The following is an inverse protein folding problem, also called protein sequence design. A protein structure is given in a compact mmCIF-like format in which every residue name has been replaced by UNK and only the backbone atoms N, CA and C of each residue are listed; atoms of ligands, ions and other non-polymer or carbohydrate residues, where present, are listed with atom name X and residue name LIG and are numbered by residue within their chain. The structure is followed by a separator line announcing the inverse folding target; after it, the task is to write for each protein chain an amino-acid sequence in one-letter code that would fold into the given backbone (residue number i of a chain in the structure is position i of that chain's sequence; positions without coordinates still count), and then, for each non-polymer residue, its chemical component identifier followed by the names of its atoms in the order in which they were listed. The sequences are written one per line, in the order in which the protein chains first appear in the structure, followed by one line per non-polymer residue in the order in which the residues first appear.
data_IF_236412009385
#
_entry.id   IF_236412009385
#
_cell.length_a   1.000
_cell.length_b   1.000
_cell.length_c   1.000
_cell.angle_alpha   90.00
_cell.angle_beta   90.00
_cell.angle_gamma   90.00
#
_symmetry.space_group_name_H-M   'P 1'
#
loop_
_entity.id
_entity.type
_entity.pdbx_description
1 polymer ?
#
# COMPACT_ATOMS: atom_id res chain seq x y z
N UNK A 1 9.95 -4.99 6.27
CA UNK A 1 9.67 -4.80 5.34
C UNK A 1 8.19 -4.31 5.29
N UNK A 2 6.93 -5.35 6.04
CA UNK A 2 5.55 -5.26 6.09
C UNK A 2 5.32 -4.23 6.95
N UNK A 3 6.19 -3.75 8.09
CA UNK A 3 6.03 -2.41 8.90
C UNK A 3 6.37 -0.96 8.68
N UNK A 4 7.45 -1.47 6.82
CA UNK A 4 7.82 -0.14 6.44
C UNK A 4 6.27 0.04 5.99
N UNK A 5 5.44 -0.78 5.17
CA UNK A 5 4.63 -0.33 4.48
C UNK A 5 3.22 -0.28 5.48
N UNK A 6 3.46 -0.03 6.34
CA UNK A 6 2.03 0.14 7.54
C UNK A 6 2.65 1.15 7.59
N UNK A 7 3.48 2.43 8.40
CA UNK A 7 4.65 3.03 8.62
C UNK A 7 3.69 4.19 7.28
N UNK A 8 3.84 3.76 6.15
CA UNK A 8 4.07 4.79 4.62
C UNK A 8 2.31 4.88 4.80
N UNK A 9 1.84 3.78 4.54
CA UNK A 9 0.63 3.81 4.73
C UNK A 9 -0.16 4.72 5.89
N UNK A 10 0.44 4.47 7.04
CA UNK A 10 -0.60 5.55 8.47
C UNK A 10 0.47 6.92 7.51
N UNK A 11 1.55 7.52 7.16
CA UNK A 11 1.74 8.37 7.40
C UNK A 11 0.84 9.45 5.80
N UNK A 12 0.85 8.77 4.78
CA UNK A 12 0.06 8.94 3.46
C UNK A 12 -1.65 9.71 3.98
N UNK A 13 -1.92 8.41 5.12
CA UNK A 13 -2.86 8.68 5.49
C UNK A 13 -3.43 9.97 6.09
N UNK A 14 -2.56 9.71 7.13
CA UNK A 14 -2.55 11.19 7.96
C UNK A 14 -2.60 12.43 7.63
N UNK A 15 -1.63 12.66 6.24
CA UNK A 15 -0.71 13.75 6.11
C UNK A 15 -1.85 14.20 4.97
N UNK A 16 -2.36 12.92 4.10
CA UNK A 16 -3.37 13.59 2.63
C UNK A 16 -4.80 13.12 2.93
N UNK A 17 -5.29 12.52 3.85
CA UNK A 17 -6.66 12.56 4.08
C UNK A 17 -7.05 12.83 5.13
N UNK A 18 -6.28 13.21 6.29
CA UNK A 18 -7.01 13.14 7.59
C UNK A 18 -6.82 14.99 7.86
N UNK A 19 -5.51 15.41 7.97
CA UNK A 19 -5.59 16.27 7.97
C UNK A 19 -6.48 17.96 7.46
N UNK A 20 -6.61 16.93 5.96
CA UNK A 20 -7.58 18.18 4.41
C UNK A 20 -8.93 17.51 5.48
N UNK A 21 -8.94 16.55 5.42
CA UNK A 21 -10.52 16.44 6.28
C UNK A 21 -11.19 17.35 7.07
N UNK A 22 -10.67 17.94 8.27
CA UNK A 22 -10.84 18.68 9.09
C UNK A 22 -10.39 20.34 8.51
N UNK A 23 -10.66 20.90 6.96
CA UNK A 23 -10.06 21.73 6.40
C UNK A 23 -9.11 22.42 6.96
N UNK A 24 -7.93 21.76 7.03
CA UNK A 24 -6.79 21.97 7.23
C UNK A 24 -5.84 22.22 5.71
N UNK A 25 -4.94 23.07 5.16
CA UNK A 25 -4.09 22.96 4.08
C UNK A 25 -5.21 22.02 2.59
N UNK A 26 -7.02 22.24 3.12
CA UNK A 26 -7.89 21.65 2.04
C UNK A 26 -7.66 22.22 0.81
N UNK A 27 -7.46 23.28 0.37
CA UNK A 27 -7.49 24.36 -1.18
C UNK A 27 -6.36 23.74 -1.73
N UNK A 28 -4.92 23.74 -1.18
CA UNK A 28 -3.85 23.66 -1.28
C UNK A 28 -3.57 22.05 -1.74
N UNK A 29 -4.66 21.49 -1.13
CA UNK A 29 -4.05 19.71 -1.46
C UNK A 29 -5.39 19.22 -2.14
N UNK A 30 -6.50 20.11 -2.45
CA UNK A 30 -7.49 19.78 -3.34
C UNK A 30 -7.20 20.61 -4.65
N UNK A 31 -6.46 21.29 -4.96
CA UNK A 31 -6.10 22.41 -6.20
C UNK A 31 -5.44 21.75 -6.97
N UNK A 32 -4.30 20.40 -6.51
CA UNK A 32 -3.34 19.51 -7.21
C UNK A 32 -3.81 18.30 -7.24
N UNK A 33 -4.07 17.60 -8.37
CA UNK A 33 -4.69 16.25 -8.70
C UNK A 33 -3.36 15.36 -8.44
N UNK A 34 -2.34 16.08 -8.58
CA UNK A 34 -1.43 15.27 -8.58
C UNK A 34 -1.56 14.47 -6.92
N UNK A 35 -1.37 15.48 -5.72
CA UNK A 35 -1.47 15.41 -4.34
C UNK A 35 -2.30 13.66 -4.14
N UNK A 36 -3.69 13.74 -5.09
CA UNK A 36 -4.77 12.75 -4.59
C UNK A 36 -4.32 11.22 -5.26
N UNK A 37 -3.87 11.23 -6.91
CA UNK A 37 -3.61 10.15 -7.45
C UNK A 37 -2.24 9.49 -6.82
N UNK A 38 -1.11 10.50 -6.20
CA UNK A 38 -0.08 9.80 -5.42
C UNK A 38 -0.42 9.22 -4.03
N UNK A 39 -1.81 9.74 -3.39
CA UNK A 39 -1.96 9.61 -2.15
C UNK A 39 -2.81 7.83 -2.31
N UNK A 40 -3.82 7.56 -3.19
CA UNK A 40 -3.94 6.65 -3.74
C UNK A 40 -2.89 5.69 -4.00
N UNK A 41 -2.39 5.88 -5.27
CA UNK A 41 -1.05 4.91 -5.44
C UNK A 41 -0.44 4.30 -3.77
N UNK A 42 -0.11 5.64 -2.98
CA UNK A 42 0.63 5.06 -1.95
C UNK A 42 -0.12 3.90 -0.78
N UNK A 43 -1.40 4.47 -1.10
CA UNK A 43 -2.15 3.38 -0.18
C UNK A 43 -2.55 1.95 -0.68
N UNK A 44 -2.66 1.82 -2.24
CA UNK A 44 -2.98 0.53 -3.00
C UNK A 44 -1.62 -0.23 -2.75
N UNK A 45 -0.44 0.73 -2.97
CA UNK A 45 0.91 0.31 -3.01
C UNK A 45 1.51 -0.24 -1.54
N UNK A 46 0.85 0.10 -0.71
CA UNK A 46 0.86 -0.37 1.06
C UNK A 46 0.13 -1.11 1.03
N UNK A 47 -1.20 -1.24 1.44
CA UNK A 47 -1.99 -2.63 1.70
C UNK A 47 -1.61 -4.06 0.55
N UNK A 48 -0.82 -3.93 -0.59
CA UNK A 48 -1.03 -4.83 -1.50
C UNK A 48 0.67 -5.56 -1.28
N UNK A 49 1.25 -4.38 -0.73
CA UNK A 49 2.98 -4.81 -0.09
C UNK A 49 2.72 -5.80 0.92
N UNK A 50 2.45 -5.28 2.12
CA UNK A 50 1.76 -5.69 3.34
C UNK A 50 1.13 -6.97 2.87
N UNK A 51 -0.05 -7.20 2.00
CA UNK A 51 -0.82 -8.38 1.78
C UNK A 51 0.10 -9.70 1.21
N UNK A 52 1.17 -9.28 0.57
CA UNK A 52 1.93 -10.38 -0.03
C UNK A 52 3.21 -10.25 0.81
N UNK A 53 3.87 -9.97 1.79
CA UNK A 53 4.52 -9.84 3.06
C UNK A 53 3.68 -11.48 4.06
N UNK A 54 2.67 -11.03 4.22
CA UNK A 54 1.73 -11.88 5.25
C UNK A 54 1.37 -13.11 4.42
N UNK A 55 1.54 -13.18 3.18
CA UNK A 55 1.14 -14.16 2.41
C UNK A 55 2.11 -15.26 2.60
N UNK A 56 3.65 -14.71 1.87
CA UNK A 56 4.59 -15.35 2.37
C UNK A 56 5.39 -15.88 3.66
N UNK A 57 5.01 -15.31 4.39
CA UNK A 57 5.11 -15.73 5.65
C UNK A 57 4.34 -16.73 6.00
N UNK A 58 2.91 -16.91 5.88
CA UNK A 58 2.06 -17.87 5.48
C UNK A 58 3.24 -19.01 5.53
N UNK A 59 2.98 -19.36 4.12
CA UNK A 59 3.36 -20.00 2.70
C UNK A 59 4.89 -20.98 3.50
N UNK A 60 5.46 -19.81 4.15
CA UNK A 60 7.28 -19.92 4.53
C UNK A 60 6.79 -20.86 6.16
N UNK A 61 5.36 -20.52 6.83
CA UNK A 61 5.24 -21.39 7.55
C UNK A 61 4.63 -22.77 7.24
N UNK A 62 3.70 -22.74 6.70
CA UNK A 62 2.71 -24.00 5.67
C UNK A 62 3.93 -24.61 5.25
N UNK A 63 4.86 -24.69 4.67
CA UNK A 63 5.73 -25.54 4.10
C UNK A 63 6.66 -26.00 5.59
N UNK A 64 7.32 -25.14 5.99
CA UNK A 64 7.72 -25.90 7.44
C UNK A 64 6.98 -27.05 7.81
N UNK A 65 5.88 -26.94 8.04
CA UNK A 65 4.79 -27.63 8.84
C UNK A 65 4.17 -28.95 7.56
N UNK A 66 4.32 -28.47 6.74
CA UNK A 66 4.02 -29.75 5.71
C UNK A 66 4.79 -30.65 4.92
N UNK A 67 6.14 -29.67 4.99
CA UNK A 67 7.09 -30.41 4.13
C UNK A 67 8.51 -30.02 4.84
N UNK A 68 8.96 -30.76 5.87
CA UNK A 68 9.80 -30.07 6.75
C UNK A 68 10.96 -30.71 5.49
N UNK A 69 11.24 -31.68 5.38
CA UNK A 69 12.56 -32.24 4.47
C UNK A 69 12.88 -31.07 3.20
N UNK A 70 11.72 -30.34 2.68
CA UNK A 70 11.44 -29.87 1.39
C UNK A 70 12.13 -28.38 1.88
N UNK A 71 11.42 -27.84 2.96
CA UNK A 71 11.31 -26.77 3.68
C UNK A 71 12.92 -26.08 3.30
N UNK A 72 13.62 -26.59 4.07
CA UNK A 72 15.33 -26.66 3.61
C UNK A 72 15.61 -26.11 2.52
N UNK A 73 15.28 -27.62 1.53
CA UNK A 73 15.55 -27.06 0.32
C UNK A 73 15.42 -25.75 -0.16
N UNK A 74 14.24 -25.34 -0.40
CA UNK A 74 13.45 -24.37 -1.07
C UNK A 74 13.73 -23.08 -0.23
N UNK A 75 13.45 -23.14 1.00
CA UNK A 75 13.94 -21.67 1.45
C UNK A 75 15.48 -21.05 1.76
N UNK A 76 15.79 -22.35 2.17
CA UNK A 76 17.55 -22.23 2.24
C UNK A 76 18.56 -22.23 0.99
N UNK A 77 18.27 -21.77 -0.27
CA UNK A 77 18.45 -20.84 -1.38
C UNK A 77 18.45 -19.64 -0.90
N UNK A 78 20.04 -19.15 -0.91
CA UNK A 78 20.23 -17.65 -1.06
C UNK A 78 19.61 -16.84 -1.60
N UNK A 79 18.75 -16.85 -3.09
CA UNK A 79 18.33 -16.43 -3.42
C UNK A 79 16.28 -16.14 -3.57
N UNK A 80 16.25 -16.83 -2.80
CA UNK A 80 14.69 -16.90 -2.77
C UNK A 80 13.99 -15.83 -1.88
N UNK A 81 14.49 -15.00 -0.98
CA UNK A 81 13.99 -13.94 0.16
C UNK A 81 14.43 -12.78 -1.15
N UNK A 82 15.27 -12.87 -1.82
CA UNK A 82 14.89 -11.63 -2.89
C UNK A 82 14.25 -11.77 -4.00
N UNK A 83 14.26 -13.08 -4.33
CA UNK A 83 13.44 -13.50 -5.10
C UNK A 83 11.81 -12.86 -4.93
N UNK A 84 11.30 -13.23 -3.45
CA UNK A 84 9.81 -13.07 -2.81
C UNK A 84 10.09 -11.50 -2.71
N UNK A 85 10.95 -10.59 -2.33
CA UNK A 85 10.55 -9.13 -2.66
C UNK A 85 10.52 -8.88 -3.47
N UNK A 86 11.64 -9.13 -4.58
CA UNK A 86 11.42 -8.50 -6.10
C UNK A 86 10.08 -8.50 -6.36
N UNK A 87 9.24 -9.67 -6.45
CA UNK A 87 7.76 -10.25 -6.86
C UNK A 87 6.72 -9.45 -6.27
N UNK A 88 6.97 -8.81 -4.97
CA UNK A 88 6.30 -8.41 -4.08
C UNK A 88 6.18 -7.02 -4.35
N UNK A 89 7.41 -6.24 -4.91
CA UNK A 89 7.66 -4.67 -5.54
C UNK A 89 7.28 -4.61 -6.63
N UNK A 90 7.62 -5.98 -7.46
CA UNK A 90 6.97 -5.52 -8.73
C UNK A 90 4.98 -5.37 -8.74
N UNK A 91 4.41 -6.42 -8.26
CA UNK A 91 2.73 -6.37 -8.04
C UNK A 91 2.56 -5.26 -7.18
N UNK A 92 3.46 -4.83 -6.42
CA UNK A 92 2.35 -3.74 -5.67
C UNK A 92 2.76 -2.45 -6.26
N UNK A 93 4.13 -2.51 -7.16
CA UNK A 93 3.81 -1.08 -8.43
C UNK A 93 2.94 -1.13 -9.29
N UNK A 94 2.57 -2.66 -10.00
CA UNK A 94 1.57 -2.38 -10.62
C UNK A 94 0.23 -2.19 -10.27
N UNK A 95 -0.74 -2.57 -9.31
CA UNK A 95 -1.66 -2.22 -8.61
C UNK A 95 -1.18 -0.71 -8.21
N UNK A 96 -0.39 -0.02 -7.76
CA UNK A 96 -0.43 1.40 -7.32
C UNK A 96 -0.50 2.47 -8.32
N UNK A 97 0.06 1.74 -9.68
CA UNK A 97 -0.09 2.81 -10.89
C UNK A 97 -1.29 2.19 -11.15
N UNK A 98 -1.87 1.39 -11.06
CA UNK A 98 -3.35 1.13 -11.88
C UNK A 98 -4.56 2.18 -10.86
N UNK A 99 -4.06 2.49 -9.80
CA UNK A 99 -5.12 3.03 -8.38
C UNK A 99 -4.73 4.56 -8.93
N UNK A 100 -3.55 5.09 -9.67
CA UNK A 100 -3.42 6.12 -9.66
C UNK A 100 -4.41 6.69 -10.97
N UNK A 101 -4.83 5.78 -11.61
CA UNK A 101 -5.79 6.20 -12.80
C UNK A 101 -7.10 6.35 -12.68
N UNK A 102 -7.78 6.06 -11.29
CA UNK A 102 -9.13 6.15 -10.62
C UNK A 102 -8.92 8.01 -10.14
N UNK A 103 -10.18 7.91 -11.03
CA UNK A 103 -10.71 8.96 -11.36
C UNK A 103 -11.71 10.25 -9.63
N UNK A 104 -10.98 10.72 -8.89
CA UNK A 104 -11.61 11.23 -7.85
C UNK A 104 -12.14 12.26 -7.52
N UNK A 105 -13.72 12.07 -7.24
CA UNK A 105 -14.39 13.32 -7.04
C UNK A 105 -14.69 14.15 -5.62
N UNK A 106 -14.63 15.31 -5.69
CA UNK A 106 -14.18 15.75 -4.00
C UNK A 106 -16.03 16.57 -4.33
N UNK A 107 -16.53 15.92 -2.89
CA UNK A 107 -17.66 16.83 -2.69
C UNK A 107 -17.17 17.36 -1.05
N UNK A 108 -17.42 18.86 -1.63
CA UNK A 108 -17.18 19.69 -0.57
C UNK A 108 -18.65 20.07 0.00
N UNK A 109 -18.52 19.75 1.26
CA UNK A 109 -20.27 19.99 2.14
C UNK A 109 -20.13 21.60 2.60
N UNK A 110 -21.08 22.14 3.19
CA UNK A 110 -21.30 23.25 3.48
C UNK A 110 -20.04 23.75 4.65
N UNK A 111 -20.11 22.41 5.24
CA UNK A 111 -19.46 22.44 6.76
C UNK A 111 -18.00 22.94 6.79
N UNK A 112 -17.53 23.02 5.49
CA UNK A 112 -16.14 23.06 5.15
C UNK A 112 -14.95 21.64 5.41
N UNK A 113 -16.19 20.99 5.65
CA UNK A 113 -15.56 19.54 5.23
C UNK A 113 -15.70 18.81 3.57
N UNK A 114 -14.60 17.78 3.77
CA UNK A 114 -14.15 17.44 2.08
C UNK A 114 -13.98 15.84 2.30
N UNK A 115 -14.88 15.61 1.51
CA UNK A 115 -14.87 13.64 1.56
C UNK A 115 -14.98 13.47 -0.10
N UNK A 116 -13.79 12.50 0.03
CA UNK A 116 -13.41 11.97 -1.20
C UNK A 116 -13.93 10.95 -1.67
N UNK A 117 -14.83 11.09 -3.00
CA UNK A 117 -15.41 9.71 -3.37
C UNK A 117 -14.61 8.90 -4.59
N UNK A 118 -14.34 7.59 -4.29
CA UNK A 118 -13.62 7.64 -5.54
C UNK A 118 -14.21 6.53 -6.36
#
# INVERSE_FOLDING_TARGET
IGLMYDIVAILNTILLRVIPSYGWFSDVITSVDLSWKMTLFLNYFSRVGQGMTNTFICVNRATAILFPLQHNHIWGTRGVLPACFTFQFIIAICIGIRSYQFNVHYLRYPQGQLFAVV
#
